data_IF_399654936054
#
_entry.id   IF_399654936054
#
_cell.length_a   1.000
_cell.length_b   1.000
_cell.length_c   1.000
_cell.angle_alpha   90.00
_cell.angle_beta   90.00
_cell.angle_gamma   90.00
#
_symmetry.space_group_name_H-M   'P 1'
#
loop_
_entity.id
_entity.type
_entity.pdbx_description
1 polymer ?
#
# COMPACT_ATOMS: atom_id res chain seq x y z
N UNK A 1 6.22 16.62 8.10
CA UNK A 1 6.47 16.85 6.48
C UNK A 1 6.27 15.70 5.89
N UNK A 2 5.33 15.70 4.93
CA UNK A 2 4.38 14.72 4.32
C UNK A 2 5.23 14.50 3.37
N UNK A 3 6.52 13.89 3.29
CA UNK A 3 7.15 12.60 2.25
C UNK A 3 7.42 11.97 2.82
N UNK A 4 8.11 10.71 2.30
CA UNK A 4 8.81 9.77 2.65
C UNK A 4 9.65 9.25 2.28
N UNK A 5 10.37 7.71 2.60
CA UNK A 5 11.84 7.28 1.86
C UNK A 5 11.68 5.98 1.38
N UNK A 6 13.01 5.62 0.53
CA UNK A 6 13.69 4.50 -0.03
C UNK A 6 15.11 4.24 0.79
N UNK A 7 14.74 3.34 1.22
CA UNK A 7 16.03 2.94 1.88
C UNK A 7 16.75 1.40 1.16
N UNK A 8 17.81 1.02 0.58
CA UNK A 8 18.29 0.01 0.95
C UNK A 8 19.44 -0.12 2.22
N UNK A 9 18.88 -1.72 2.42
CA UNK A 9 19.64 -2.02 3.82
C UNK A 9 20.30 -3.17 3.67
N UNK A 10 21.69 -3.37 4.93
CA UNK A 10 21.85 -4.20 4.58
C UNK A 10 21.72 -5.62 4.59
N UNK A 11 21.55 -6.89 3.73
CA UNK A 11 20.50 -7.71 4.26
C UNK A 11 21.04 -8.89 5.42
N UNK A 12 22.57 -8.45 5.77
CA UNK A 12 22.72 -8.96 7.35
C UNK A 12 22.52 -8.54 8.14
N UNK A 13 22.68 -7.31 8.52
CA UNK A 13 22.88 -6.59 9.69
C UNK A 13 21.68 -5.58 10.27
N UNK A 14 20.29 -5.19 8.68
CA UNK A 14 19.84 -4.23 8.35
C UNK A 14 19.95 -2.98 9.03
N UNK A 15 21.43 -2.58 8.28
CA UNK A 15 21.68 -1.05 8.71
C UNK A 15 21.49 -0.78 7.14
N UNK A 16 21.36 0.54 7.30
CA UNK A 16 21.32 1.58 6.21
C UNK A 16 22.18 1.68 5.12
N UNK A 17 22.37 1.47 3.89
CA UNK A 17 23.35 1.28 3.33
C UNK A 17 22.73 2.59 2.30
N UNK A 18 21.55 3.19 1.50
CA UNK A 18 21.17 4.14 0.93
C UNK A 18 20.08 4.30 1.47
N UNK A 19 19.51 5.79 1.24
CA UNK A 19 18.57 6.37 1.47
C UNK A 19 18.40 7.44 0.70
N UNK A 20 16.81 7.33 0.00
CA UNK A 20 16.67 8.46 -1.45
C UNK A 20 15.45 9.11 -0.40
N UNK A 21 15.20 10.14 -0.43
CA UNK A 21 14.23 10.67 0.37
C UNK A 21 12.84 10.63 -0.87
N UNK A 22 11.88 10.69 -0.57
CA UNK A 22 10.42 10.57 -1.42
C UNK A 22 10.27 11.75 -0.78
N UNK A 23 10.11 12.65 -1.87
CA UNK A 23 9.89 13.97 -2.03
C UNK A 23 7.87 14.13 -1.77
N UNK A 24 7.28 15.23 -1.21
CA UNK A 24 6.21 15.32 -1.05
C UNK A 24 5.40 15.42 -2.47
N UNK A 25 4.20 14.17 -2.35
CA UNK A 25 4.00 14.70 -4.07
C UNK A 25 2.26 13.51 -3.72
N UNK A 26 1.17 14.20 -4.74
CA UNK A 26 0.26 13.40 -4.72
C UNK A 26 0.37 11.90 -5.67
N UNK A 27 0.35 10.69 -4.17
CA UNK A 27 0.34 9.67 -4.98
C UNK A 27 -0.72 8.86 -5.51
N UNK A 28 -1.90 9.51 -4.65
CA UNK A 28 -3.63 9.46 -5.01
C UNK A 28 -4.30 10.58 -5.10
N UNK A 29 -4.77 10.92 -5.64
CA UNK A 29 -6.15 11.73 -5.70
C UNK A 29 -7.63 10.65 -5.71
N UNK A 30 -8.41 11.04 -4.89
CA UNK A 30 -9.66 10.47 -4.87
C UNK A 30 -11.39 11.49 -4.90
N UNK A 31 -12.05 11.85 -5.76
CA UNK A 31 -12.65 12.49 -5.92
C UNK A 31 -14.22 11.84 -5.92
N UNK A 32 -14.92 12.57 -4.87
CA UNK A 32 -16.39 11.77 -4.69
C UNK A 32 -17.12 12.24 -5.32
N UNK A 33 -18.28 11.64 -6.54
CA UNK A 33 -18.97 11.75 -7.33
C UNK A 33 -20.52 12.27 -6.60
N UNK A 34 -21.18 12.57 -7.45
CA UNK A 34 -23.06 12.97 -6.78
C UNK A 34 -23.73 11.36 -6.49
N UNK A 35 -23.43 10.51 -7.25
CA UNK A 35 -24.03 9.04 -7.24
C UNK A 35 -23.05 8.56 -5.57
N UNK A 36 -21.73 9.11 -5.23
CA UNK A 36 -21.66 8.57 -4.33
C UNK A 36 -20.25 7.69 -4.46
N UNK A 37 -19.95 7.50 -5.54
CA UNK A 37 -18.87 6.97 -6.27
C UNK A 37 -17.35 7.37 -5.76
N UNK A 38 -16.52 6.98 -5.99
CA UNK A 38 -15.05 7.78 -6.37
C UNK A 38 -14.88 7.58 -7.05
N UNK A 39 -14.29 8.41 -7.69
CA UNK A 39 -12.84 8.35 -8.96
C UNK A 39 -11.28 8.44 -8.60
N UNK A 40 -11.07 7.45 -8.58
CA UNK A 40 -9.63 7.29 -7.94
C UNK A 40 -8.36 7.39 -9.15
N UNK A 41 -7.11 8.59 -8.87
CA UNK A 41 -6.70 8.04 -9.49
C UNK A 41 -5.27 8.48 -9.05
N UNK A 42 -4.51 6.91 -8.99
CA UNK A 42 -2.90 7.33 -8.82
C UNK A 42 -1.80 7.31 -9.62
N UNK A 43 -0.58 8.06 -9.16
CA UNK A 43 -0.07 8.79 -9.91
C UNK A 43 1.82 7.85 -9.60
N UNK A 44 2.23 7.79 -10.42
CA UNK A 44 3.77 7.37 -10.31
C UNK A 44 4.47 8.46 -9.52
N UNK A 45 6.25 7.88 -9.36
CA UNK A 45 7.10 8.75 -8.53
C UNK A 45 6.89 10.23 -9.05
N UNK A 46 6.97 9.97 -10.79
CA UNK A 46 7.28 11.45 -11.65
C UNK A 46 6.08 12.36 -11.79
N UNK A 47 5.19 11.89 -11.37
CA UNK A 47 3.80 12.72 -11.02
C UNK A 47 2.85 12.10 -12.50
N UNK A 48 3.45 11.19 -13.43
CA UNK A 48 2.06 10.56 -13.98
C UNK A 48 1.11 9.78 -13.79
N UNK A 49 0.32 9.74 -14.41
CA UNK A 49 -0.87 9.06 -13.99
C UNK A 49 -0.59 7.64 -14.24
N UNK A 50 -0.91 6.63 -13.15
CA UNK A 50 -0.39 5.28 -13.18
C UNK A 50 -1.26 4.51 -13.58
N UNK A 51 -2.73 4.77 -12.65
CA UNK A 51 -4.07 4.40 -13.14
C UNK A 51 -5.30 5.29 -12.42
N UNK A 52 -6.17 5.04 -13.55
CA UNK A 52 -7.47 5.85 -12.95
C UNK A 52 -8.58 4.29 -12.86
N UNK A 53 -9.53 4.46 -11.73
CA UNK A 53 -10.40 3.68 -11.62
C UNK A 53 -11.67 4.24 -10.90
N UNK A 54 -12.94 3.57 -10.86
CA UNK A 54 -14.33 3.54 -9.86
C UNK A 54 -13.83 2.91 -8.73
N UNK A 55 -14.26 3.20 -8.16
CA UNK A 55 -14.58 2.91 -6.16
C UNK A 55 -15.65 2.95 -5.65
N UNK A 56 -16.43 1.99 -5.28
CA UNK A 56 -17.84 1.92 -3.81
C UNK A 56 -16.83 3.41 -2.96
N UNK A 57 -17.81 2.95 -1.50
CA UNK A 57 -17.64 3.70 -0.39
C UNK A 57 -16.92 2.63 0.18
N UNK A 58 -17.17 1.74 -0.27
CA UNK A 58 -16.57 0.40 0.50
C UNK A 58 -15.57 0.21 0.25
N UNK A 59 -14.04 0.73 -0.46
CA UNK A 59 -13.25 0.66 -0.90
C UNK A 59 -13.13 -0.59 -2.59
N UNK A 60 -14.07 -0.69 -2.79
CA UNK A 60 -14.02 -2.01 -4.09
C UNK A 60 -13.66 -1.13 -5.07
N UNK A 61 -13.21 -1.67 -6.15
CA UNK A 61 -12.78 -1.37 -7.43
C UNK A 61 -13.76 -1.90 -8.17
N UNK A 62 -14.44 -1.12 -9.21
CA UNK A 62 -15.73 -1.51 -10.09
C UNK A 62 -15.12 -1.63 -11.21
N UNK A 63 -16.14 -2.24 -12.03
CA UNK A 63 -16.03 -2.81 -13.45
C UNK A 63 -16.56 -1.91 -14.13
N UNK A 64 -16.66 -1.76 -15.65
CA UNK A 64 -17.31 -0.77 -16.71
C UNK A 64 -19.04 -1.82 -16.10
N UNK A 65 -19.62 -2.25 -15.74
CA UNK A 65 -20.88 -2.73 -15.09
C UNK A 65 -21.50 -2.57 -13.68
N UNK A 66 -19.91 -1.48 -12.75
CA UNK A 66 -20.30 -1.02 -11.71
C UNK A 66 -20.14 -2.19 -10.25
N UNK A 67 -19.76 -3.62 -10.99
CA UNK A 67 -19.67 -4.70 -10.42
C UNK A 67 -18.34 -4.63 -9.36
N UNK A 68 -18.28 -4.94 -7.69
CA UNK A 68 -17.29 -5.22 -7.73
C UNK A 68 -16.39 -6.02 -8.06
N UNK A 69 -14.97 -5.60 -8.13
CA UNK A 69 -14.12 -6.88 -8.54
C UNK A 69 -13.02 -7.04 -7.78
N UNK A 70 -12.39 -5.94 -7.14
CA UNK A 70 -10.75 -6.27 -6.15
C UNK A 70 -11.03 -4.92 -4.88
N UNK A 71 -10.24 -4.69 -3.83
CA UNK A 71 -10.48 -3.91 -2.80
C UNK A 71 -9.18 -2.90 -3.76
N UNK A 72 -9.78 -1.44 -3.30
CA UNK A 72 -8.50 -0.96 -3.44
C UNK A 72 -7.09 -0.89 -2.63
N UNK A 73 -5.88 -0.76 -2.79
CA UNK A 73 -4.64 -1.40 -2.12
C UNK A 73 -5.06 -0.50 -0.79
N UNK A 74 -5.32 1.05 -1.54
CA UNK A 74 -5.56 2.21 -0.43
C UNK A 74 -7.05 3.24 -0.32
N UNK A 75 -7.36 3.22 0.49
CA UNK A 75 -9.14 3.70 0.59
C UNK A 75 -8.55 5.14 1.35
N UNK A 76 -9.32 6.09 0.75
CA UNK A 76 -9.26 7.50 1.79
C UNK A 76 -9.39 7.63 2.92
N UNK A 77 -10.27 7.16 3.50
CA UNK A 77 -10.82 6.64 4.40
C UNK A 77 -10.94 4.89 5.16
N UNK A 78 -10.10 4.90 6.37
CA UNK A 78 -10.32 3.40 6.24
C UNK A 78 -11.95 2.53 6.02
N UNK A 79 -12.24 1.63 5.46
CA UNK A 79 -13.33 1.03 5.38
C UNK A 79 -13.69 -0.09 6.12
N UNK A 80 -12.86 -0.08 7.16
CA UNK A 80 -13.27 -1.20 8.52
C UNK A 80 -13.79 -2.22 8.43
N UNK A 81 -12.76 -3.15 6.90
CA UNK A 81 -13.18 -4.48 6.50
C UNK A 81 -12.34 -5.19 7.41
N UNK A 82 -12.34 -6.84 7.67
CA UNK A 82 -11.75 -7.79 8.31
C UNK A 82 -10.64 -7.85 7.14
N UNK A 83 -10.47 -7.88 6.04
CA UNK A 83 -9.01 -7.82 4.91
C UNK A 83 -9.82 -7.08 3.80
N UNK A 84 -8.47 -6.86 3.19
CA UNK A 84 -8.72 -6.47 1.63
C UNK A 84 -7.73 -7.15 0.59
N UNK A 85 -8.79 -7.95 -0.46
CA UNK A 85 -8.17 -8.76 -1.19
C UNK A 85 -8.02 -8.03 -2.40
N UNK A 86 -7.00 -8.40 -2.98
CA UNK A 86 -6.17 -7.40 -4.38
C UNK A 86 -6.04 -8.93 -5.17
N UNK A 87 -6.18 -8.39 -6.27
CA UNK A 87 -5.73 -9.74 -7.28
C UNK A 87 -4.42 -8.94 -8.01
N UNK A 88 -3.65 -10.48 -7.80
CA UNK A 88 -2.24 -9.80 -8.89
C UNK A 88 -2.35 -10.54 -9.59
N UNK A 89 -2.51 -10.42 -11.18
CA UNK A 89 -2.20 -10.07 -12.08
C UNK A 89 -0.88 -11.54 -12.26
N UNK A 90 -0.83 -12.45 -13.18
CA UNK A 90 -0.05 -13.75 -13.35
C UNK A 90 1.03 -13.21 -14.31
N UNK A 91 2.16 -13.63 -14.39
CA UNK A 91 3.43 -12.89 -15.24
C UNK A 91 3.10 -13.84 -16.44
N UNK A 92 2.25 -14.85 -16.32
CA UNK A 92 1.78 -15.90 -17.56
C UNK A 92 0.71 -14.99 -17.71
N UNK A 93 0.56 -14.98 -19.23
CA UNK A 93 -1.06 -14.60 -19.91
C UNK A 93 -1.76 -15.94 -19.92
N UNK A 94 -3.00 -15.89 -19.71
CA UNK A 94 -4.33 -17.06 -19.10
C UNK A 94 -3.67 -17.71 -17.91
N UNK A 95 -3.07 -17.49 -16.81
CA UNK A 95 -3.28 -17.94 -15.85
C UNK A 95 -4.58 -17.31 -14.86
N UNK A 96 -4.90 -17.69 -14.21
CA UNK A 96 -5.90 -17.52 -13.36
C UNK A 96 -4.94 -16.34 -12.30
N UNK A 97 -5.50 -14.75 -11.86
CA UNK A 97 -4.68 -14.42 -10.59
C UNK A 97 -4.48 -15.02 -9.02
N UNK A 98 -3.83 -14.28 -8.79
CA UNK A 98 -2.93 -14.80 -7.28
C UNK A 98 -4.43 -13.59 -6.26
N UNK A 99 -4.64 -13.93 -5.22
CA UNK A 99 -4.86 -13.03 -4.01
C UNK A 99 -4.19 -12.81 -3.45
N UNK A 100 -3.43 -11.50 -3.10
CA UNK A 100 -2.86 -10.64 -2.08
C UNK A 100 -4.33 -10.63 -0.94
N UNK A 101 -4.03 -11.15 0.33
CA UNK A 101 -4.83 -11.10 1.23
C UNK A 101 -4.29 -9.74 2.68
N UNK A 102 -4.40 -9.03 2.72
CA UNK A 102 -4.00 -7.83 3.69
C UNK A 102 -4.57 -7.70 5.23
N UNK A 103 -4.28 -8.36 6.48
CA UNK A 103 -5.15 -8.55 7.48
C UNK A 103 -5.79 -7.27 7.87
N UNK A 104 -6.84 -6.74 8.30
CA UNK A 104 -7.48 -5.56 9.32
C UNK A 104 -7.27 -5.66 10.51
N UNK A 105 -6.89 -5.14 11.35
CA UNK A 105 -6.39 -4.28 12.56
C UNK A 105 -5.82 -3.21 13.09
N UNK A 106 -5.33 -3.60 14.09
CA UNK A 106 -4.39 -2.54 14.84
C UNK A 106 -3.18 -2.88 14.62
N UNK A 107 -1.94 -2.44 13.62
CA UNK A 107 -0.57 -2.60 13.00
C UNK A 107 -0.09 -2.22 14.20
N UNK A 108 0.87 -3.26 14.91
CA UNK A 108 1.67 -3.37 16.14
C UNK A 108 3.14 -2.89 16.09
N UNK A 109 3.71 -2.49 14.74
CA UNK A 109 5.08 -2.06 14.79
C UNK A 109 4.48 -0.06 14.23
N UNK A 110 5.36 0.22 14.33
CA UNK A 110 5.42 1.86 14.43
C UNK A 110 5.89 1.98 13.22
N UNK A 111 5.35 1.94 12.17
CA UNK A 111 6.31 1.64 10.42
C UNK A 111 6.65 3.32 10.37
N UNK A 112 6.33 4.26 10.61
CA UNK A 112 6.26 5.65 10.50
C UNK A 112 7.14 6.42 11.47
N UNK A 113 7.56 5.93 12.81
CA UNK A 113 8.17 6.38 14.16
C UNK A 113 7.77 7.79 14.40
N UNK A 114 6.09 7.93 13.91
CA UNK A 114 5.70 8.75 15.16
C UNK A 114 5.06 8.73 16.72
N UNK A 115 5.32 7.14 17.18
CA UNK A 115 5.20 6.59 18.14
C UNK A 115 3.44 6.61 18.45
N UNK A 116 2.51 6.24 17.34
CA UNK A 116 1.17 5.81 17.63
C UNK A 116 1.03 4.52 17.25
N UNK A 117 0.26 3.54 17.89
CA UNK A 117 -0.67 2.41 17.27
C UNK A 117 -2.06 2.93 15.91
N UNK A 118 -1.48 2.24 15.13
CA UNK A 118 -2.37 2.92 13.95
C UNK A 118 -3.17 1.72 13.76
N UNK A 119 -4.79 1.34 13.28
CA UNK A 119 -5.32 1.01 12.24
C UNK A 119 -4.54 1.19 11.20
N UNK A 120 -4.86 0.09 10.63
CA UNK A 120 -4.51 -0.71 8.96
C UNK A 120 -4.54 -2.26 8.79
N UNK A 121 -3.74 -2.33 7.46
CA UNK A 121 -3.75 -3.95 6.88
C UNK A 121 -2.36 -4.11 6.87
N UNK A 122 -2.47 -4.93 7.04
CA UNK A 122 -0.98 -6.13 7.29
C UNK A 122 -1.06 -7.06 6.14
N UNK A 123 -0.10 -7.33 5.56
CA UNK A 123 0.39 -8.65 4.90
C UNK A 123 2.17 -8.97 5.19
N UNK A 124 2.50 -10.07 5.95
CA UNK A 124 3.56 -10.41 6.00
C UNK A 124 3.61 -11.75 4.91
N UNK A 125 4.71 -11.65 3.83
CA UNK A 125 4.97 -12.33 2.87
C UNK A 125 6.41 -13.25 3.76
N UNK A 126 6.91 -14.50 2.94
CA UNK A 126 8.05 -15.04 2.83
C UNK A 126 7.47 -16.95 2.84
N UNK A 127 8.88 -17.20 2.07
CA UNK A 127 8.98 -18.63 2.45
C UNK A 127 10.57 -19.03 2.44
N UNK A 128 9.99 -19.88 3.52
CA UNK A 128 11.48 -20.63 4.19
C UNK A 128 12.70 -19.87 4.53
N UNK A 129 13.11 -18.63 4.60
CA UNK A 129 14.47 -18.29 4.95
C UNK A 129 15.19 -17.12 4.40
N UNK A 130 14.49 -17.70 2.54
CA UNK A 130 15.07 -16.97 1.61
C UNK A 130 14.63 -15.92 0.49
N UNK A 131 13.28 -15.38 0.97
CA UNK A 131 12.51 -13.81 1.20
C UNK A 131 11.84 -14.20 1.75
N UNK A 132 11.02 -12.70 1.72
CA UNK A 132 10.12 -12.18 3.20
C UNK A 132 10.02 -10.45 3.15
N UNK A 133 8.88 -10.03 3.44
CA UNK A 133 8.58 -9.18 3.57
C UNK A 133 7.18 -8.49 4.26
N UNK A 134 6.83 -7.30 3.97
CA UNK A 134 5.85 -6.58 4.60
C UNK A 134 5.08 -5.41 3.67
N UNK A 135 4.02 -5.58 4.06
CA UNK A 135 3.00 -4.13 3.38
C UNK A 135 2.00 -4.09 3.97
N UNK A 136 2.30 -2.74 4.79
CA UNK A 136 1.49 -2.38 5.37
C UNK A 136 0.50 -0.96 4.76
N UNK A 137 -0.67 -0.90 5.01
CA UNK A 137 -1.03 0.84 4.69
C UNK A 137 -2.17 0.73 5.95
N UNK A 138 -1.96 2.51 6.47
CA UNK A 138 -1.89 2.80 7.66
C UNK A 138 -2.91 4.01 7.79
N UNK A 139 -3.65 4.06 8.64
CA UNK A 139 -4.56 5.24 8.46
C UNK A 139 -4.81 6.05 10.03
N UNK A 140 -5.07 7.34 10.30
CA UNK A 140 -4.87 8.26 11.39
C UNK A 140 -5.85 7.80 12.11
N UNK A 141 -5.59 7.17 13.61
CA UNK A 141 -6.42 6.51 14.79
C UNK A 141 -7.71 7.73 14.68
N UNK A 142 -7.50 8.92 14.52
CA UNK A 142 -8.51 9.89 15.04
C UNK A 142 -9.21 9.91 13.58
N UNK A 143 -8.82 10.52 12.28
CA UNK A 143 -9.53 10.94 11.40
C UNK A 143 -10.10 9.46 10.39
N UNK A 144 -9.30 8.56 10.85
CA UNK A 144 -9.28 7.09 9.69
C UNK A 144 -8.99 7.65 8.54
N UNK A 145 -8.41 9.02 8.14
CA UNK A 145 -7.95 9.38 6.63
C UNK A 145 -6.72 8.47 6.46
N UNK A 146 -6.39 8.24 5.09
CA UNK A 146 -4.93 7.38 4.74
C UNK A 146 -4.06 8.34 5.21
N UNK A 147 -2.77 7.63 5.75
CA UNK A 147 -1.68 7.75 6.46
C UNK A 147 -0.52 7.64 5.79
N UNK A 148 -0.25 6.31 5.72
CA UNK A 148 0.98 5.95 4.43
C UNK A 148 0.92 4.66 4.40
N UNK A 149 1.32 4.17 3.50
CA UNK A 149 1.98 2.84 2.79
C UNK A 149 3.38 2.81 3.11
N UNK A 150 3.67 1.35 4.05
CA UNK A 150 4.99 1.03 4.54
C UNK A 150 5.28 -0.55 3.43
N UNK A 151 6.53 -0.67 2.94
CA UNK A 151 7.21 -1.40 2.36
C UNK A 151 8.50 -2.15 2.64
N UNK A 152 7.94 -3.44 3.13
CA UNK A 152 9.59 -3.72 3.34
C UNK A 152 9.54 -5.08 2.43
N UNK A 153 10.98 -4.96 1.57
CA UNK A 153 11.09 -6.83 1.03
C UNK A 153 12.84 -6.74 0.83
N UNK A 154 12.56 -8.31 1.60
CA UNK A 154 14.28 -8.73 0.77
C UNK A 154 13.90 -10.46 0.46
N UNK A 155 15.32 -10.33 0.00
CA UNK A 155 15.49 -12.11 -0.47
C UNK A 155 16.86 -12.09 -0.29
N UNK A 156 17.39 -13.47 0.01
CA UNK A 156 18.54 -14.14 0.06
C UNK A 156 18.57 -15.26 -0.98
N UNK A 157 19.80 -15.29 -1.79
CA UNK A 157 20.46 -16.45 -2.52
C UNK A 157 20.78 -15.56 -3.90
N UNK A 158 20.34 -15.46 -5.24
CA UNK A 158 21.36 -15.58 -6.42
C UNK A 158 21.56 -13.65 -5.95
N UNK A 159 21.06 -13.61 -5.53
CA UNK A 159 21.77 -11.38 -5.39
C UNK A 159 20.78 -11.72 -3.83
N UNK A 160 21.78 -11.03 -2.59
CA UNK A 160 21.23 -10.58 -1.83
C UNK A 160 20.47 -8.68 -1.46
N UNK A 161 19.34 -8.77 -1.19
CA UNK A 161 18.77 -7.44 -0.75
C UNK A 161 18.09 -6.91 0.07
N UNK A 162 17.60 -5.71 0.39
CA UNK A 162 16.69 -5.33 1.01
C UNK A 162 16.31 -4.18 1.22
N UNK A 163 15.01 -4.15 0.75
CA UNK A 163 14.70 -2.53 0.12
C UNK A 163 13.63 -2.14 1.21
N UNK A 164 13.20 -0.94 1.73
CA UNK A 164 12.27 -0.53 2.85
C UNK A 164 11.69 1.13 2.11
N UNK A 165 10.88 0.71 1.85
CA UNK A 165 9.45 2.20 1.39
C UNK A 165 8.98 2.26 2.27
N UNK A 166 8.72 3.80 2.41
CA UNK A 166 7.62 4.73 3.28
C UNK A 166 7.33 5.59 2.42
N UNK A 167 5.89 5.65 2.34
CA UNK A 167 4.98 6.39 1.65
C UNK A 167 3.65 7.45 2.26
N UNK A 168 4.14 8.22 2.85
CA UNK A 168 2.73 9.19 3.77
C UNK A 168 2.09 9.99 2.60
N UNK A 169 0.88 9.86 2.69
CA UNK A 169 -0.49 10.35 1.96
C UNK A 169 -0.42 12.19 2.54
N UNK A 170 -0.85 12.84 1.59
CA UNK A 170 -1.75 14.15 2.19
C UNK A 170 -2.73 13.93 0.79
N UNK A 171 -4.11 13.16 1.97
CA UNK A 171 -5.38 13.70 1.95
C UNK A 171 -5.69 15.47 1.36
N UNK A 172 -5.95 15.93 0.15
CA UNK A 172 -6.56 17.44 -0.42
C UNK A 172 -8.23 17.09 -0.53
#
# INVERSE_FOLDING_TARGET
>A
MSGGFHRELDPQTGQVIREDPVAPGIYLATQRQPDGRYLTVEYTKDGSVRVAYWMNAACEILDESGKPTQDALVCPVDPGKPHLMILVPPPIQNLVPSALLLQGGNLQDDFDEDGKTEPGYLKTTGSGGNSGGVLAVAYWPDSRQAKYIYTLFGQQGGANFLTEDLLRFTLR
#
